data_IF_435803857325
#
_entry.id   IF_435803857325
#
_cell.length_a   1.000
_cell.length_b   1.000
_cell.length_c   1.000
_cell.angle_alpha   90.00
_cell.angle_beta   90.00
_cell.angle_gamma   90.00
#
_symmetry.space_group_name_H-M   'P 1'
#
loop_
_entity.id
_entity.type
_entity.pdbx_description
1 polymer ?
#
# COMPACT_ATOMS: atom_id res chain seq x y z
N UNK A 1 2.09 -26.41 -2.20
CA UNK A 1 2.08 -25.38 -1.37
C UNK A 1 2.64 -23.65 -2.13
N UNK A 2 1.19 -22.60 -2.47
CA UNK A 2 2.27 -21.86 -3.14
C UNK A 2 3.34 -20.85 -2.52
N UNK A 3 4.46 -20.92 -2.58
CA UNK A 3 5.43 -19.69 -2.26
C UNK A 3 4.98 -18.14 -2.04
N UNK A 4 4.12 -17.79 -2.93
CA UNK A 4 3.44 -16.46 -2.67
C UNK A 4 2.61 -16.65 -1.44
N UNK A 5 1.53 -17.26 -1.00
CA UNK A 5 0.33 -17.76 -0.25
C UNK A 5 1.29 -17.70 1.39
N UNK A 6 2.58 -18.54 1.24
CA UNK A 6 3.25 -18.78 2.65
C UNK A 6 4.07 -17.27 2.61
N UNK A 7 4.46 -16.57 1.85
CA UNK A 7 5.38 -15.21 2.26
C UNK A 7 4.69 -14.01 3.16
N UNK A 8 3.10 -13.94 2.73
CA UNK A 8 2.47 -12.86 3.30
C UNK A 8 1.26 -13.79 4.43
N UNK A 9 0.93 -14.89 4.56
CA UNK A 9 0.04 -15.81 5.38
C UNK A 9 0.63 -16.51 6.69
N UNK A 10 1.84 -17.00 6.61
CA UNK A 10 2.49 -17.13 8.29
C UNK A 10 2.21 -16.82 9.42
N UNK A 11 2.07 -17.87 9.88
CA UNK A 11 1.06 -17.31 11.67
C UNK A 11 -0.13 -17.21 11.35
N UNK A 12 -0.80 -16.77 10.74
CA UNK A 12 -1.90 -16.84 10.89
C UNK A 12 -2.74 -18.47 10.53
N UNK A 13 -4.12 -18.20 11.65
CA UNK A 13 -4.90 -19.24 11.22
C UNK A 13 -6.14 -19.15 10.55
N UNK A 14 -6.37 -20.59 9.87
CA UNK A 14 -7.22 -20.26 8.69
C UNK A 14 -8.69 -21.29 9.18
N UNK A 15 -9.61 -20.27 8.62
CA UNK A 15 -11.28 -20.76 8.71
C UNK A 15 -11.93 -20.56 7.19
N UNK A 16 -12.52 -21.90 6.46
CA UNK A 16 -13.48 -21.29 5.79
C UNK A 16 -15.20 -21.09 5.84
N UNK A 17 -15.15 -19.55 5.34
CA UNK A 17 -16.55 -18.92 5.63
C UNK A 17 -17.20 -18.67 4.53
N UNK A 18 -18.25 -19.06 4.34
CA UNK A 18 -19.26 -18.42 3.07
C UNK A 18 -20.37 -17.23 3.62
N UNK A 19 -20.11 -16.33 3.29
CA UNK A 19 -20.79 -14.94 4.04
C UNK A 19 -22.08 -15.34 3.12
N UNK A 20 -22.27 -15.66 2.37
CA UNK A 20 -23.70 -15.95 1.50
C UNK A 20 -24.98 -17.20 1.74
N UNK A 21 -24.31 -18.09 2.80
CA UNK A 21 -25.04 -19.06 3.56
C UNK A 21 -25.65 -18.48 4.91
N UNK A 22 -27.13 -18.96 5.22
CA UNK A 22 -27.80 -18.74 6.50
C UNK A 22 -26.68 -19.16 7.32
N UNK A 23 -26.46 -18.11 8.52
CA UNK A 23 -25.35 -18.17 9.32
C UNK A 23 -24.20 -17.93 9.13
N UNK A 24 -23.81 -17.87 7.71
CA UNK A 24 -22.23 -17.31 7.63
C UNK A 24 -21.63 -15.82 8.00
N UNK A 25 -22.81 -14.95 7.82
CA UNK A 25 -22.76 -13.23 8.83
C UNK A 25 -22.69 -13.76 10.06
N UNK A 26 -22.90 -14.36 10.68
CA UNK A 26 -23.23 -14.34 11.93
C UNK A 26 -22.22 -14.80 12.65
N UNK A 27 -21.71 -15.35 12.29
CA UNK A 27 -20.04 -16.20 12.52
C UNK A 27 -19.08 -14.96 12.65
N UNK A 28 -19.20 -14.81 11.36
CA UNK A 28 -18.10 -12.91 11.16
C UNK A 28 -18.61 -12.38 12.05
N UNK A 29 -19.74 -11.76 12.61
CA UNK A 29 -20.53 -11.00 13.54
C UNK A 29 -19.99 -11.45 14.85
N UNK A 30 -19.91 -12.83 15.40
CA UNK A 30 -19.44 -13.43 16.69
C UNK A 30 -17.96 -13.43 16.70
N UNK A 31 -17.02 -13.68 15.44
CA UNK A 31 -15.68 -13.71 15.63
C UNK A 31 -15.55 -12.02 15.67
N UNK A 32 -16.15 -11.31 14.97
CA UNK A 32 -16.07 -9.23 15.40
C UNK A 32 -16.29 -8.55 16.61
N UNK A 33 -16.99 -9.78 17.38
CA UNK A 33 -17.27 -9.46 19.19
C UNK A 33 -16.42 -9.60 19.91
N UNK A 34 -15.37 -10.28 19.54
CA UNK A 34 -14.10 -10.74 20.31
C UNK A 34 -12.82 -10.16 19.71
N UNK A 35 -12.69 -9.22 18.50
CA UNK A 35 -11.49 -9.20 17.72
C UNK A 35 -11.31 -7.51 17.88
N UNK A 36 -10.05 -7.34 18.12
CA UNK A 36 -10.10 -5.79 17.88
C UNK A 36 -9.63 -5.29 16.57
N UNK A 37 -9.45 -5.68 15.93
CA UNK A 37 -8.85 -5.22 14.64
C UNK A 37 -9.55 -6.37 13.06
N UNK A 38 -10.59 -5.73 12.51
CA UNK A 38 -11.39 -6.50 11.22
C UNK A 38 -10.43 -5.93 10.14
N UNK A 39 -9.30 -6.75 9.06
CA UNK A 39 -9.12 -5.92 7.80
C UNK A 39 -9.34 -6.94 6.40
N UNK A 40 -10.16 -6.58 6.23
CA UNK A 40 -10.62 -7.13 4.16
C UNK A 40 -10.12 -5.81 3.08
N UNK A 41 -10.23 -6.49 1.93
CA UNK A 41 -9.90 -5.74 0.83
C UNK A 41 -10.72 -5.92 -0.23
N UNK A 42 -12.30 -6.03 -0.20
CA UNK A 42 -13.08 -6.78 -1.04
C UNK A 42 -13.38 -5.60 -2.24
N UNK A 43 -14.01 -5.73 -2.78
CA UNK A 43 -14.23 -4.34 -3.82
C UNK A 43 -15.45 -3.49 -3.46
N UNK A 44 -15.34 -2.53 -3.87
CA UNK A 44 -15.90 -1.33 -3.37
C UNK A 44 -17.88 -1.68 -3.08
N UNK A 45 -18.32 -1.72 -1.97
CA UNK A 45 -19.46 -2.26 -1.98
C UNK A 45 -20.01 -3.59 -1.58
N UNK A 46 -19.13 -4.20 -1.66
CA UNK A 46 -19.25 -5.63 -1.53
C UNK A 46 -19.64 -6.43 -0.19
N UNK A 47 -18.16 -5.73 0.92
CA UNK A 47 -19.08 -6.11 2.61
C UNK A 47 -20.39 -5.30 2.85
N UNK A 48 -20.69 -4.38 2.34
CA UNK A 48 -21.84 -3.77 2.81
C UNK A 48 -23.28 -4.74 2.05
N UNK A 49 -22.87 -5.32 0.77
CA UNK A 49 -23.83 -6.24 0.10
C UNK A 49 -23.87 -7.39 1.18
N UNK A 50 -22.91 -8.04 1.79
CA UNK A 50 -22.55 -9.40 2.11
C UNK A 50 -23.28 -8.76 3.92
N UNK A 51 -23.57 -7.57 4.40
CA UNK A 51 -23.83 -7.10 5.95
C UNK A 51 -22.87 -7.29 6.54
N UNK A 52 -21.66 -7.41 6.17
CA UNK A 52 -20.68 -7.53 7.29
C UNK A 52 -19.52 -5.83 6.99
N UNK A 53 -20.17 -5.10 6.40
CA UNK A 53 -19.87 -3.33 6.42
C UNK A 53 -19.21 -3.39 7.56
N UNK A 54 -18.58 -1.45 8.01
CA UNK A 54 -18.60 -1.37 8.84
C UNK A 54 -19.58 -1.00 10.13
N UNK A 55 -21.01 -0.68 9.32
CA UNK A 55 -21.87 -0.22 9.80
C UNK A 55 -22.63 -1.87 10.92
N UNK A 56 -22.71 -2.50 10.80
CA UNK A 56 -23.62 -3.95 11.19
C UNK A 56 -21.89 -4.26 12.07
N UNK A 57 -20.74 -4.06 11.79
CA UNK A 57 -19.29 -4.77 12.45
C UNK A 57 -19.85 -3.52 13.89
N UNK A 58 -19.80 -2.39 13.55
CA UNK A 58 -19.41 -1.51 14.83
C UNK A 58 -20.25 -1.40 15.66
N UNK A 59 -21.85 -1.64 15.39
CA UNK A 59 -23.05 -2.06 16.07
C UNK A 59 -22.84 -3.15 17.27
N UNK A 60 -22.09 -4.30 16.50
CA UNK A 60 -21.59 -5.27 16.99
C UNK A 60 -20.27 -5.08 18.13
N UNK A 61 -19.76 -4.57 17.73
CA UNK A 61 -18.54 -4.41 18.40
C UNK A 61 -18.05 -2.54 18.57
N UNK A 62 -18.75 -1.93 19.30
CA UNK A 62 -18.20 -0.54 19.09
C UNK A 62 -16.70 0.25 19.41
N UNK A 63 -16.02 -0.99 20.02
CA UNK A 63 -14.41 -1.08 20.27
C UNK A 63 -13.34 -1.25 19.04
N UNK A 64 -14.00 -1.77 17.72
CA UNK A 64 -12.80 -2.42 16.90
C UNK A 64 -12.95 -1.75 15.65
N UNK A 65 -11.52 -2.02 14.91
CA UNK A 65 -10.94 -0.84 14.10
C UNK A 65 -11.28 -1.80 12.68
N UNK A 66 -11.79 -1.04 12.22
CA UNK A 66 -12.69 -2.06 10.72
C UNK A 66 -11.39 -1.07 9.52
N UNK A 67 -10.50 -1.50 9.02
CA UNK A 67 -9.94 -1.14 8.14
C UNK A 67 -10.03 -1.85 6.57
N UNK A 68 -10.07 -1.02 6.06
CA UNK A 68 -10.41 -1.07 4.32
C UNK A 68 -9.23 -0.76 3.89
N UNK A 69 -9.19 -1.73 2.70
CA UNK A 69 -8.21 -1.21 1.45
C UNK A 69 -8.78 -1.53 -0.05
N UNK A 70 -8.60 -0.22 -0.58
CA UNK A 70 -9.02 0.10 -1.95
C UNK A 70 -8.00 0.20 -2.67
N UNK A 71 -8.86 0.32 -4.20
CA UNK A 71 -7.92 0.53 -5.59
C UNK A 71 -7.86 2.16 -5.10
N UNK A 72 -9.06 3.30 -5.33
CA UNK A 72 -8.79 4.82 -4.95
C UNK A 72 -9.17 5.01 -3.85
N UNK A 73 -9.40 4.75 -3.12
CA UNK A 73 -10.10 4.96 -1.92
C UNK A 73 -11.67 4.61 -1.93
N UNK A 74 -12.41 5.13 -0.93
CA UNK A 74 -14.23 4.80 -0.56
C UNK A 74 -14.47 6.12 -1.68
N UNK A 75 -13.82 7.03 -1.93
CA UNK A 75 -15.04 8.33 -2.57
C UNK A 75 -14.57 8.90 -4.03
N UNK A 76 -15.03 10.43 -3.95
CA UNK A 76 -14.22 10.46 -5.63
C UNK A 76 -15.13 9.62 -7.06
N UNK A 77 -14.43 10.36 -7.91
CA UNK A 77 -14.70 9.88 -9.16
C UNK A 77 -14.23 8.27 -9.24
N UNK A 78 -13.68 8.00 -8.92
CA UNK A 78 -13.02 6.61 -8.52
C UNK A 78 -13.61 5.66 -7.93
N UNK A 79 -14.11 5.62 -6.84
CA UNK A 79 -14.77 5.18 -5.97
C UNK A 79 -15.11 3.61 -5.79
N UNK A 80 -15.93 3.31 -7.34
CA UNK A 80 -16.06 1.92 -7.84
C UNK A 80 -15.09 1.17 -8.94
N UNK A 81 -14.10 1.57 -8.90
CA UNK A 81 -12.96 0.85 -9.62
C UNK A 81 -12.18 -0.21 -9.04
N UNK A 82 -12.22 -0.94 -9.42
CA UNK A 82 -11.36 -2.26 -8.85
C UNK A 82 -10.12 -1.93 -8.63
N UNK A 83 -8.73 -1.59 -8.02
CA UNK A 83 -7.47 -1.75 -8.23
C UNK A 83 -6.85 -2.96 -7.77
N UNK A 84 -5.61 -2.74 -8.58
CA UNK A 84 -4.29 -3.44 -8.67
C UNK A 84 -2.96 -2.84 -8.66
N UNK A 85 -2.10 -3.33 -8.11
CA UNK A 85 -0.82 -2.66 -8.03
C UNK A 85 0.09 -1.65 -9.36
N UNK A 86 -0.07 -3.13 -10.32
CA UNK A 86 0.68 -2.21 -11.59
C UNK A 86 -0.14 -1.20 -12.13
N UNK A 87 -1.94 -1.13 -12.04
CA UNK A 87 -2.43 0.10 -12.46
C UNK A 87 -2.59 1.34 -11.48
N UNK A 88 -2.45 1.21 -10.06
CA UNK A 88 -2.36 2.14 -9.16
C UNK A 88 -0.58 3.04 -9.87
N UNK A 89 0.43 2.06 -9.81
CA UNK A 89 1.62 2.20 -10.05
C UNK A 89 1.97 3.14 -11.11
N UNK A 90 0.50 2.51 -12.22
CA UNK A 90 0.64 3.41 -13.60
C UNK A 90 -0.02 5.42 -13.47
N UNK A 91 -1.36 4.42 -12.82
CA UNK A 91 -2.12 5.57 -12.87
C UNK A 91 -1.63 7.60 -11.66
N UNK A 92 -1.06 6.80 -10.80
CA UNK A 92 -0.39 7.39 -9.95
C UNK A 92 1.19 7.79 -10.33
N UNK A 93 1.59 7.43 -11.21
CA UNK A 93 3.11 8.14 -11.79
C UNK A 93 4.16 7.25 -11.97
N UNK A 94 4.38 6.02 -10.71
CA UNK A 94 5.56 5.53 -10.26
C UNK A 94 5.90 4.93 -11.91
N UNK A 95 5.11 4.35 -12.67
CA UNK A 95 5.74 4.00 -13.59
C UNK A 95 6.31 4.70 -14.54
N UNK A 96 5.52 5.81 -14.81
CA UNK A 96 6.26 7.24 -15.48
C UNK A 96 7.69 7.70 -15.02
N UNK A 97 8.30 7.79 -13.60
CA UNK A 97 9.45 8.10 -13.62
C UNK A 97 10.29 6.94 -13.37
N UNK A 98 9.97 5.57 -13.56
CA UNK A 98 10.73 4.47 -13.46
C UNK A 98 11.03 4.08 -14.75
N UNK A 99 12.33 3.51 -14.75
CA UNK A 99 13.33 2.51 -16.15
C UNK A 99 14.30 3.60 -16.38
N UNK A 100 15.03 3.47 -17.87
CA UNK A 100 15.79 3.97 -18.83
C UNK A 100 15.33 5.18 -19.59
N UNK A 101 15.89 6.19 -19.43
CA UNK A 101 15.76 7.42 -20.05
C UNK A 101 15.42 6.70 -21.95
N UNK A 102 14.37 7.69 -22.33
CA UNK A 102 13.72 7.40 -23.57
C UNK A 102 13.15 5.81 -23.86
N UNK A 103 13.11 5.29 -22.71
CA UNK A 103 12.34 3.78 -22.58
C UNK A 103 10.85 3.80 -22.18
N UNK A 104 10.02 2.63 -22.78
CA UNK A 104 8.89 2.47 -22.26
C UNK A 104 8.97 2.96 -20.71
N UNK A 105 7.63 2.99 -19.98
CA UNK A 105 7.55 2.93 -18.58
C UNK A 105 7.37 1.68 -18.33
N UNK A 106 8.34 1.16 -17.15
CA UNK A 106 8.20 -0.31 -16.26
C UNK A 106 7.94 -0.28 -15.14
N UNK A 107 7.42 -1.09 -14.45
CA UNK A 107 6.93 -1.48 -12.85
C UNK A 107 8.31 -2.16 -12.49
N UNK A 108 7.94 -1.46 -11.19
CA UNK A 108 8.96 -2.41 -10.60
C UNK A 108 8.56 -3.65 -9.80
N UNK A 109 9.37 -4.87 -9.48
CA UNK A 109 10.10 -5.69 -9.93
C UNK A 109 9.09 -6.95 -8.54
N UNK A 110 8.20 -6.04 -7.86
CA UNK A 110 7.38 -6.23 -6.46
C UNK A 110 6.30 -5.62 -6.70
N UNK A 111 5.17 -6.15 -5.64
CA UNK A 111 4.40 -5.06 -5.68
C UNK A 111 4.11 -4.17 -4.50
N UNK A 112 5.05 -3.03 -4.76
CA UNK A 112 5.64 -2.01 -4.32
C UNK A 112 4.51 -1.06 -3.28
N UNK A 113 3.21 -1.11 -4.63
CA UNK A 113 2.22 -0.24 -3.90
C UNK A 113 1.23 -1.35 -2.76
N UNK A 114 0.93 -2.05 -3.16
CA UNK A 114 0.50 -3.19 -2.41
C UNK A 114 1.27 -3.22 -1.19
N UNK A 115 2.62 -3.79 -0.98
CA UNK A 115 3.47 -3.70 0.23
C UNK A 115 2.96 -2.33 1.06
N UNK A 116 3.35 -0.97 0.69
CA UNK A 116 3.72 0.02 0.97
C UNK A 116 2.04 0.60 1.56
N UNK A 117 1.00 0.23 1.00
CA UNK A 117 -0.41 -0.01 1.45
C UNK A 117 -0.41 -0.28 2.84
N UNK A 118 -0.24 -2.10 2.62
CA UNK A 118 -0.30 -2.66 3.90
C UNK A 118 0.72 -1.67 4.80
N UNK A 119 1.90 -1.29 4.88
CA UNK A 119 2.52 -0.66 5.98
C UNK A 119 1.81 0.56 6.23
N UNK A 120 1.22 1.43 5.37
CA UNK A 120 0.32 2.50 6.03
C UNK A 120 -0.58 2.18 6.97
N UNK A 121 -1.25 1.36 6.56
CA UNK A 121 -2.41 0.96 7.02
C UNK A 121 -2.26 -0.14 8.61
N UNK A 122 -1.11 -0.56 8.26
CA UNK A 122 -0.41 -1.23 9.85
C UNK A 122 -0.24 -0.14 10.62
N UNK A 123 0.56 1.11 10.27
CA UNK A 123 0.80 1.82 10.98
C UNK A 123 -0.56 2.78 11.72
N UNK A 124 -1.57 2.98 10.40
CA UNK A 124 -2.97 3.76 10.73
C UNK A 124 -3.93 2.59 11.94
N UNK A 125 -3.95 1.56 11.61
CA UNK A 125 -4.36 0.52 12.67
C UNK A 125 -3.33 0.71 14.66
N UNK A 126 -2.08 0.89 14.39
CA UNK A 126 -1.27 0.67 15.73
C UNK A 126 -1.76 2.53 16.04
N UNK A 127 -1.67 3.02 15.26
CA UNK A 127 -2.66 4.79 15.75
C UNK A 127 -4.27 4.25 16.49
N UNK A 128 -4.61 4.01 15.98
CA UNK A 128 -6.26 3.37 16.35
C UNK A 128 -6.21 2.85 17.35
N UNK A 129 -5.38 1.74 17.47
CA UNK A 129 -5.72 1.12 18.95
C UNK A 129 -5.08 2.02 19.90
N UNK A 130 -4.17 2.61 19.67
CA UNK A 130 -3.24 3.60 21.01
C UNK A 130 -4.56 4.75 20.99
N UNK A 131 -5.33 5.47 19.93
CA UNK A 131 -6.21 6.30 20.28
C UNK A 131 -7.52 5.82 20.83
N UNK A 132 -7.89 4.23 20.61
CA UNK A 132 -8.76 3.70 21.84
C UNK A 132 -8.36 3.39 23.16
N UNK A 133 -7.21 3.45 23.25
CA UNK A 133 -7.23 3.15 24.68
C UNK A 133 -7.42 4.50 25.28
N UNK A 134 -7.29 5.35 24.84
CA UNK A 134 -8.14 6.78 25.36
C UNK A 134 -9.34 6.78 25.65
N UNK A 135 -10.00 6.69 24.12
CA UNK A 135 -11.28 6.68 24.16
C UNK A 135 -12.59 5.72 24.38
N UNK A 136 -11.88 4.79 24.37
CA UNK A 136 -12.83 3.33 24.25
C UNK A 136 -13.44 2.99 23.05
N UNK A 137 -12.94 4.08 22.29
CA UNK A 137 -14.20 3.64 20.67
C UNK A 137 -12.94 3.20 20.12
N UNK A 138 -13.81 2.24 18.77
CA UNK A 138 -12.80 1.89 17.92
C UNK A 138 -13.71 2.73 16.09
N UNK A 139 -12.83 2.62 15.20
CA UNK A 139 -13.04 3.87 14.16
C UNK A 139 -13.01 2.61 12.98
N UNK A 140 -13.36 3.52 11.99
CA UNK A 140 -13.20 3.42 10.32
C UNK A 140 -11.97 3.17 9.98
N UNK A 141 -11.09 2.83 8.75
CA UNK A 141 -10.08 3.05 8.26
C UNK A 141 -9.81 2.73 6.58
N UNK A 142 -9.77 3.95 6.36
CA UNK A 142 -9.65 3.44 4.60
C UNK A 142 -8.45 3.49 4.23
N UNK A 143 -7.73 2.82 3.29
CA UNK A 143 -6.29 3.14 3.20
C UNK A 143 -6.73 2.90 1.34
N UNK A 144 -5.92 3.41 0.22
CA UNK A 144 -6.07 3.18 -0.99
C UNK A 144 -4.83 2.85 -1.48
N UNK A 145 -4.64 2.09 -2.82
CA UNK A 145 -3.48 2.21 -3.75
C UNK A 145 -3.13 2.89 -3.64
N UNK A 146 -4.08 3.70 -4.79
CA UNK A 146 -3.61 4.83 -5.42
C UNK A 146 -3.43 6.14 -4.66
N UNK A 147 -3.38 6.74 -3.38
CA UNK A 147 -3.20 7.63 -2.31
C UNK A 147 -1.76 7.42 -2.20
N UNK A 148 -1.80 6.10 -1.69
CA UNK A 148 -0.19 5.26 -1.10
C UNK A 148 0.56 5.87 -2.09
N UNK A 149 0.41 5.45 -3.35
CA UNK A 149 1.55 5.95 -4.62
C UNK A 149 1.59 6.58 -4.69
N UNK A 150 0.80 8.05 -4.81
CA UNK A 150 0.75 9.70 -4.72
C UNK A 150 1.81 10.32 -3.64
N UNK A 151 1.77 9.64 -2.46
CA UNK A 151 2.54 9.98 -1.22
C UNK A 151 4.07 9.64 -1.11
N UNK A 152 3.93 8.66 -1.78
CA UNK A 152 5.56 8.09 -2.55
C UNK A 152 6.11 8.97 -3.30
N UNK A 153 5.56 9.81 -4.03
CA UNK A 153 5.93 10.84 -4.88
C UNK A 153 7.29 11.82 -4.17
N UNK A 154 6.80 11.78 -3.48
CA UNK A 154 7.83 12.84 -2.40
C UNK A 154 8.78 14.02 -3.42
N UNK A 155 9.71 14.07 -3.49
CA UNK A 155 10.29 15.24 -4.28
C UNK A 155 9.98 15.14 -5.66
N UNK A 156 9.90 14.11 -6.08
CA UNK A 156 8.92 14.36 -7.52
C UNK A 156 7.67 15.16 -7.81
N UNK A 157 6.76 14.45 -7.04
CA UNK A 157 5.53 15.65 -6.77
C UNK A 157 5.57 16.90 -6.00
N UNK A 158 6.64 17.01 -5.27
CA UNK A 158 7.04 18.47 -4.91
C UNK A 158 7.77 18.96 -6.02
N UNK A 159 8.46 18.52 -6.42
CA UNK A 159 9.22 19.68 -7.79
C UNK A 159 8.15 19.91 -9.02
N UNK A 160 7.28 18.98 -9.47
CA UNK A 160 5.86 19.39 -10.04
C UNK A 160 5.14 20.66 -9.26
N UNK A 161 4.39 20.90 -8.33
CA UNK A 161 3.90 21.24 -7.61
C UNK A 161 4.27 22.44 -7.39
N UNK A 162 5.61 22.91 -7.08
CA UNK A 162 6.41 24.18 -6.87
C UNK A 162 6.97 24.66 -7.81
N UNK A 163 7.55 23.71 -8.76
CA UNK A 163 8.36 24.13 -9.91
C UNK A 163 8.12 24.24 -11.23
N UNK A 164 6.77 23.20 -11.76
CA UNK A 164 6.36 22.74 -12.69
C UNK A 164 7.21 21.88 -13.54
N UNK A 165 8.21 21.10 -13.02
CA UNK A 165 9.22 20.51 -13.42
C UNK A 165 8.57 19.05 -13.52
N UNK A 166 8.27 18.24 -15.03
CA UNK A 166 7.59 17.06 -14.58
C UNK A 166 9.10 16.08 -14.51
N UNK A 167 8.66 15.03 -13.70
CA UNK A 167 9.36 13.92 -13.34
C UNK A 167 9.59 12.93 -14.64
N UNK A 168 11.21 12.57 -14.38
CA UNK A 168 11.49 11.56 -15.53
C UNK A 168 11.88 10.17 -15.38
N UNK A 169 12.27 9.36 -16.05
CA UNK A 169 12.97 8.23 -15.99
C UNK A 169 14.62 8.49 -16.01
N UNK A 170 15.02 8.33 -14.45
CA UNK A 170 16.73 8.96 -15.18
C UNK A 170 17.73 7.69 -14.85
N UNK A 171 17.38 6.20 -15.29
CA UNK A 171 17.38 5.30 -14.40
C UNK A 171 18.15 5.25 -13.41
N UNK A 172 19.53 5.02 -13.01
CA UNK A 172 20.14 5.21 -11.78
C UNK A 172 20.58 6.08 -11.38
N UNK A 173 20.99 6.95 -12.37
CA UNK A 173 21.78 8.62 -11.72
C UNK A 173 21.02 9.27 -10.97
N UNK A 174 21.69 9.41 -9.39
CA UNK A 174 20.58 10.54 -8.79
C UNK A 174 21.22 11.91 -9.13
N UNK A 175 19.48 12.70 -9.41
CA UNK A 175 19.35 14.04 -9.73
C UNK A 175 20.58 15.14 -9.48
N UNK A 176 21.16 15.12 -8.02
CA UNK A 176 21.79 16.20 -7.58
C UNK A 176 23.00 15.41 -6.94
N UNK A 177 23.51 14.57 -7.09
CA UNK A 177 24.95 13.74 -6.73
C UNK A 177 25.75 13.10 -7.68
N UNK A 178 27.26 13.38 -8.23
CA UNK A 178 27.53 12.42 -8.92
C UNK A 178 29.11 12.09 -8.00
N UNK A 179 29.70 11.04 -8.49
CA UNK A 179 29.17 9.98 -9.10
C UNK A 179 28.11 9.22 -8.32
N UNK A 180 26.68 9.33 -8.52
CA UNK A 180 25.57 8.67 -7.48
C UNK A 180 24.59 7.31 -8.86
N UNK A 181 25.20 6.49 -9.24
CA UNK A 181 25.05 5.28 -9.80
C UNK A 181 25.22 4.04 -9.95
N UNK A 182 25.14 3.28 -11.06
CA UNK A 182 25.13 1.71 -11.26
C UNK A 182 26.59 1.72 -12.68
N UNK A 183 27.74 1.14 -12.11
CA UNK A 183 28.65 0.56 -12.86
C UNK A 183 28.83 -0.40 -13.66
N UNK A 184 28.90 -1.23 -14.58
CA UNK A 184 29.02 -2.20 -15.21
C UNK A 184 30.03 -2.90 -14.75
N UNK A 185 30.46 -3.99 -14.25
CA UNK A 185 31.91 -4.36 -13.86
C UNK A 185 32.25 -6.19 -14.44
N UNK A 186 33.08 -7.04 -14.73
CA UNK A 186 33.26 -7.90 -15.49
C UNK A 186 32.05 -8.79 -15.24
N UNK A 187 31.14 -9.13 -14.20
CA UNK A 187 30.65 -10.14 -13.27
C UNK A 187 29.42 -9.34 -12.88
N UNK A 188 29.23 -8.03 -12.99
CA UNK A 188 27.34 -7.65 -12.41
C UNK A 188 28.19 -6.46 -12.50
N UNK A 189 27.16 -5.27 -11.71
CA UNK A 189 26.92 -4.12 -11.48
C UNK A 189 27.77 -3.33 -10.23
N UNK A 190 28.32 -2.43 -9.68
CA UNK A 190 28.36 -2.07 -8.84
C UNK A 190 27.98 -0.61 -8.51
N UNK A 191 27.05 -0.47 -7.54
CA UNK A 191 26.66 1.08 -7.15
C UNK A 191 27.19 1.78 -6.64
N UNK A 192 27.79 3.00 -6.43
CA UNK A 192 28.43 4.01 -6.17
C UNK A 192 28.02 5.08 -5.56
N UNK A 193 28.53 5.87 -4.70
CA UNK A 193 27.19 6.65 -3.85
C UNK A 193 28.53 8.11 -3.42
N UNK A 194 29.47 8.59 -4.40
CA UNK A 194 30.25 9.42 -3.81
C UNK A 194 29.37 10.70 -3.36
N UNK A 195 29.05 10.77 -2.20
CA UNK A 195 27.98 11.97 -1.66
C UNK A 195 28.52 12.93 -0.89
N UNK A 196 30.03 13.22 -1.62
CA UNK A 196 30.86 14.55 -0.97
C UNK A 196 32.22 14.20 -1.91
N UNK A 197 32.79 15.17 -1.89
CA UNK A 197 34.46 15.39 -2.07
C UNK A 197 35.46 14.41 -1.47
N UNK A 198 35.35 13.99 -0.37
CA UNK A 198 36.36 13.36 0.46
C UNK A 198 35.74 11.82 0.39
N UNK A 199 35.39 11.50 -0.75
CA UNK A 199 34.98 9.97 -0.72
C UNK A 199 36.37 9.33 -1.22
N UNK A 200 37.55 9.10 -0.13
CA UNK A 200 38.47 8.25 -0.86
C UNK A 200 37.93 6.65 -1.04
N UNK A 201 39.05 6.17 -1.95
CA UNK A 201 38.32 4.77 -2.53
C UNK A 201 39.18 4.48 -1.65
N UNK A 202 38.88 3.83 -0.87
CA UNK A 202 40.21 2.93 0.20
C UNK A 202 39.92 1.36 -0.48
N UNK A 203 41.19 1.00 -1.62
CA UNK A 203 41.52 -0.43 -1.95
C UNK A 203 40.82 -1.56 -1.45
#
# INVERSE_FOLDING_TARGET
MSSYFNSVNRNKRSITLDLKKAGGREILLDLAKISDVLIENFVPGKTDELGVGYNPVSKTNPAIIYASVYGYGPSGPYQRRTGYDAIAAGVAGLMHITGQPDSPPVRPGLGMVDTCTGLYLHVAILAALQARNQTGKGEKLDASLFETQISLLINIGADWLNLGVEGKRNSNVHPSIAPCNTFQTKDGYLAVGANNDRSEILD
#
